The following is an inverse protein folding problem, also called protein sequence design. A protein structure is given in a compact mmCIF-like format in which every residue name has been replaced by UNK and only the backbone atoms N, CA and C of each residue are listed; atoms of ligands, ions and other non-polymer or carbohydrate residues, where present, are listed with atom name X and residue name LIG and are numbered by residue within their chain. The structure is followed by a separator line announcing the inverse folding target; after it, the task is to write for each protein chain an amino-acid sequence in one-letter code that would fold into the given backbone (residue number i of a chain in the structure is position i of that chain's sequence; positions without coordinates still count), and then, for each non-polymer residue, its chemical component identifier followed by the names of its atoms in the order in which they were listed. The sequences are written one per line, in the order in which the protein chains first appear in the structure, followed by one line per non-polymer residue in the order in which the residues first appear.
data_IF_156587334417
#
_entry.id   IF_156587334417
#
_cell.length_a   1.000
_cell.length_b   1.000
_cell.length_c   1.000
_cell.angle_alpha   90.00
_cell.angle_beta   90.00
_cell.angle_gamma   90.00
#
_symmetry.space_group_name_H-M   'P 1'
#
loop_
_entity.id
_entity.type
_entity.pdbx_description
1 polymer ?
#
# COMPACT_ATOMS: atom_id res chain seq x y z
N UNK A 1 7.29 51.66 -8.49
CA UNK A 1 5.71 52.23 -9.61
C UNK A 1 4.31 51.20 -9.21
N UNK A 2 3.76 51.82 -9.29
CA UNK A 2 2.01 51.60 -9.12
C UNK A 2 1.18 50.90 -10.92
N UNK A 3 1.21 50.41 -11.59
CA UNK A 3 0.45 50.21 -12.78
C UNK A 3 1.10 50.21 -13.95
N UNK A 4 2.72 50.81 -14.26
CA UNK A 4 3.45 50.99 -14.58
C UNK A 4 4.44 49.51 -14.93
N UNK A 5 4.36 49.69 -16.57
CA UNK A 5 5.10 48.77 -17.34
C UNK A 5 6.32 48.91 -17.28
N UNK A 6 7.84 48.45 -17.43
CA UNK A 6 8.88 49.02 -17.90
C UNK A 6 9.52 47.96 -18.29
N UNK A 7 9.78 48.08 -20.04
CA UNK A 7 10.67 47.46 -21.24
C UNK A 7 11.87 47.56 -21.53
N UNK A 8 12.65 46.32 -21.10
CA UNK A 8 14.52 46.64 -21.03
C UNK A 8 15.10 45.53 -22.23
N UNK A 9 15.04 46.45 -22.92
CA UNK A 9 15.32 45.84 -24.62
C UNK A 9 17.11 46.59 -25.28
N UNK A 10 18.02 45.96 -24.41
CA UNK A 10 19.29 46.48 -24.65
C UNK A 10 19.34 47.58 -23.48
N UNK A 11 20.54 47.56 -22.84
CA UNK A 11 20.81 48.62 -21.94
C UNK A 11 20.61 47.89 -20.34
N UNK A 12 20.90 48.83 -19.26
CA UNK A 12 20.90 48.14 -18.17
C UNK A 12 19.86 49.06 -17.12
N UNK A 13 19.22 48.54 -16.14
CA UNK A 13 18.25 49.63 -15.26
C UNK A 13 18.96 49.37 -13.82
N UNK A 14 18.91 49.89 -12.70
CA UNK A 14 19.43 49.86 -11.24
C UNK A 14 18.22 50.44 -10.45
N UNK A 15 17.92 49.46 -9.17
CA UNK A 15 17.22 50.01 -8.30
C UNK A 15 15.96 50.22 -8.35
N UNK A 16 15.19 49.26 -8.57
CA UNK A 16 13.77 49.49 -9.88
C UNK A 16 12.87 48.56 -8.41
N UNK A 17 11.59 49.54 -7.97
CA UNK A 17 11.09 48.96 -7.26
C UNK A 17 9.31 49.00 -7.89
N UNK A 18 8.96 47.70 -7.87
CA UNK A 18 7.55 47.16 -8.53
C UNK A 18 6.05 46.76 -7.01
N UNK A 19 5.60 47.90 -7.27
CA UNK A 19 4.54 47.33 -6.09
C UNK A 19 3.46 46.99 -7.41
N UNK A 20 2.06 47.27 -6.21
CA UNK A 20 0.78 46.95 -7.28
C UNK A 20 0.56 46.94 -8.18
N UNK A 21 0.48 46.26 -9.30
CA UNK A 21 0.24 46.50 -11.17
C UNK A 21 1.61 47.05 -11.66
N UNK A 22 2.77 47.00 -10.87
CA UNK A 22 4.36 47.76 -11.87
C UNK A 22 4.63 45.94 -12.22
N UNK A 23 5.07 46.44 -13.34
CA UNK A 23 5.72 45.17 -14.14
C UNK A 23 6.89 45.54 -15.06
N UNK A 24 7.98 44.23 -14.78
CA UNK A 24 8.79 44.71 -15.17
C UNK A 24 9.34 43.77 -16.10
N UNK A 25 9.63 44.00 -17.84
CA UNK A 25 10.10 43.04 -18.68
C UNK A 25 11.09 43.07 -19.47
N UNK A 26 12.51 42.43 -18.80
CA UNK A 26 13.57 42.47 -19.30
C UNK A 26 14.06 41.69 -20.39
N UNK A 27 13.71 41.96 -21.58
CA UNK A 27 14.26 41.75 -22.99
C UNK A 27 15.29 40.86 -23.27
N UNK A 28 15.46 40.32 -24.49
CA UNK A 28 17.14 40.27 -25.30
C UNK A 28 18.05 41.27 -24.94
N UNK A 29 19.13 40.89 -24.68
CA UNK A 29 20.30 41.62 -24.27
C UNK A 29 19.60 43.08 -22.85
N UNK A 30 18.42 43.04 -22.69
CA UNK A 30 18.09 43.74 -21.46
C UNK A 30 18.99 43.24 -20.07
N UNK A 31 19.48 44.08 -18.92
CA UNK A 31 19.78 43.88 -17.77
C UNK A 31 19.33 44.67 -16.81
N UNK A 32 18.29 44.12 -15.55
CA UNK A 32 18.20 44.84 -14.58
C UNK A 32 18.99 44.36 -13.10
N UNK A 33 19.55 45.14 -12.36
CA UNK A 33 19.73 45.27 -10.96
C UNK A 33 19.58 45.97 -9.49
N UNK A 34 19.55 45.17 -8.47
CA UNK A 34 19.13 45.40 -7.32
C UNK A 34 17.31 45.83 -7.36
N UNK A 35 16.91 44.66 -8.01
CA UNK A 35 15.08 45.19 -8.05
C UNK A 35 14.34 44.55 -6.84
N UNK A 36 13.26 45.52 -6.54
CA UNK A 36 12.66 44.92 -5.32
C UNK A 36 10.81 44.63 -5.77
N UNK A 37 10.59 43.53 -5.63
CA UNK A 37 9.45 43.23 -6.20
C UNK A 37 8.29 43.17 -4.79
N UNK A 38 7.40 44.12 -4.47
CA UNK A 38 6.11 44.08 -3.77
C UNK A 38 5.15 43.38 -3.53
N UNK A 39 4.25 43.58 -3.42
CA UNK A 39 2.69 42.95 -3.04
C UNK A 39 2.15 43.52 -4.59
N UNK A 40 1.49 42.44 -5.23
CA UNK A 40 1.24 42.69 -6.55
C UNK A 40 2.16 43.10 -7.82
N UNK A 41 3.62 43.47 -7.13
CA UNK A 41 4.52 43.70 -8.35
C UNK A 41 5.42 42.40 -9.29
N UNK A 42 5.49 42.95 -10.25
CA UNK A 42 5.59 41.16 -11.20
C UNK A 42 7.07 41.75 -12.23
N UNK A 43 7.92 41.13 -11.94
CA UNK A 43 9.32 40.94 -12.95
C UNK A 43 9.64 39.73 -14.20
N UNK A 44 9.64 39.90 -15.31
CA UNK A 44 9.50 38.62 -16.36
C UNK A 44 10.96 38.86 -16.66
N UNK A 45 11.10 38.07 -16.70
CA UNK A 45 12.43 38.02 -17.54
C UNK A 45 12.36 37.16 -18.78
N UNK A 46 12.92 37.53 -19.73
CA UNK A 46 12.28 36.69 -20.96
C UNK A 46 13.68 36.35 -21.53
N UNK A 47 13.61 35.32 -22.93
CA UNK A 47 14.86 34.79 -23.53
C UNK A 47 15.52 35.82 -23.93
N UNK A 48 17.38 35.69 -23.33
CA UNK A 48 17.82 36.58 -23.51
C UNK A 48 18.17 37.86 -22.51
N UNK A 49 17.55 37.96 -21.60
CA UNK A 49 17.15 38.84 -20.67
C UNK A 49 18.05 38.62 -19.15
N UNK A 50 18.67 39.21 -18.91
CA UNK A 50 19.36 39.15 -17.90
C UNK A 50 19.30 39.97 -16.24
N UNK A 51 18.89 39.37 -15.31
CA UNK A 51 18.87 40.01 -14.23
C UNK A 51 19.90 39.61 -12.94
N UNK A 52 20.58 40.66 -11.80
CA UNK A 52 20.63 40.00 -10.68
C UNK A 52 20.48 40.93 -9.26
N UNK A 53 20.89 40.41 -8.23
CA UNK A 53 20.36 40.66 -7.27
C UNK A 53 18.73 41.41 -7.08
N UNK A 54 17.83 40.38 -6.80
CA UNK A 54 16.77 40.82 -6.97
C UNK A 54 15.87 40.23 -5.42
N UNK A 55 15.14 41.41 -5.01
CA UNK A 55 14.36 40.55 -3.58
C UNK A 55 12.91 40.81 -3.86
N UNK A 56 12.37 39.68 -2.98
CA UNK A 56 10.99 39.28 -3.44
C UNK A 56 10.30 39.23 -2.35
N UNK A 57 9.47 39.77 -1.85
CA UNK A 57 8.61 40.31 -1.28
C UNK A 57 7.03 39.40 -0.91
N UNK A 58 6.98 39.63 -0.14
CA UNK A 58 5.63 39.14 0.14
C UNK A 58 4.12 39.28 -0.64
N UNK A 59 4.03 38.44 -1.82
CA UNK A 59 2.58 38.95 -3.04
C UNK A 59 3.51 39.44 -4.02
N UNK A 60 4.75 39.44 -4.12
CA UNK A 60 5.76 39.62 -5.39
C UNK A 60 5.77 38.78 -6.15
N UNK A 61 6.23 38.73 -7.71
CA UNK A 61 6.66 37.35 -8.15
C UNK A 61 7.56 37.81 -9.28
N UNK A 62 8.65 37.04 -8.98
CA UNK A 62 9.58 37.07 -10.81
C UNK A 62 9.51 35.72 -11.52
N UNK A 63 9.45 36.20 -12.60
CA UNK A 63 9.06 35.06 -13.73
C UNK A 63 10.45 34.90 -14.65
N UNK A 64 10.71 33.83 -14.68
CA UNK A 64 12.20 33.41 -15.03
C UNK A 64 11.54 32.10 -16.51
N UNK A 65 11.75 33.17 -17.85
CA UNK A 65 10.90 32.35 -18.61
C UNK A 65 12.41 31.78 -19.33
N UNK A 66 12.06 30.42 -20.73
CA UNK A 66 13.20 30.03 -21.35
C UNK A 66 14.22 31.27 -21.90
N UNK A 67 15.62 30.47 -21.47
CA UNK A 67 16.52 31.45 -21.56
C UNK A 67 17.01 32.52 -21.00
N UNK A 68 16.09 32.98 -20.16
CA UNK A 68 16.15 33.91 -18.92
C UNK A 68 16.91 33.67 -18.15
N UNK A 69 17.85 34.29 -17.78
CA UNK A 69 18.60 34.44 -16.46
C UNK A 69 18.56 35.29 -15.28
N UNK A 70 18.48 34.58 -14.06
CA UNK A 70 18.93 35.72 -13.06
C UNK A 70 19.72 34.63 -12.20
N UNK A 71 20.26 35.84 -11.38
CA UNK A 71 21.22 35.36 -10.23
C UNK A 71 20.92 36.51 -9.07
N UNK A 72 20.98 35.44 -7.72
CA UNK A 72 21.56 36.34 -6.44
C UNK A 72 19.93 36.88 -6.13
N UNK A 73 18.81 35.68 -6.45
CA UNK A 73 17.18 36.43 -6.12
C UNK A 73 17.26 35.95 -5.02
N UNK A 74 16.76 37.11 -3.54
CA UNK A 74 16.43 36.21 -2.19
C UNK A 74 14.97 36.35 -2.23
N UNK A 75 14.32 35.40 -2.07
CA UNK A 75 13.05 34.89 -2.31
C UNK A 75 12.65 35.07 -0.49
N UNK A 76 11.64 36.19 0.04
CA UNK A 76 11.28 36.00 1.37
C UNK A 76 9.83 35.20 1.30
N UNK A 77 9.14 35.41 2.59
CA UNK A 77 8.00 35.19 3.41
C UNK A 77 7.10 35.41 2.44
N UNK A 78 6.16 34.89 1.45
CA UNK A 78 5.12 34.88 0.30
C UNK A 78 5.67 35.60 -0.77
N UNK A 79 7.13 35.61 -0.95
CA UNK A 79 7.40 36.10 -2.52
C UNK A 79 7.69 34.80 -3.07
N UNK A 80 7.47 34.96 -4.51
CA UNK A 80 7.49 33.77 -5.45
C UNK A 80 8.51 33.79 -6.58
N UNK A 81 9.10 32.99 -6.36
CA UNK A 81 10.36 32.73 -7.61
C UNK A 81 9.64 31.89 -8.88
N UNK A 82 9.09 31.88 -9.83
CA UNK A 82 8.67 30.51 -11.18
C UNK A 82 10.16 31.04 -12.10
N UNK A 83 10.40 29.57 -12.22
CA UNK A 83 11.35 29.31 -13.47
C UNK A 83 10.47 28.14 -13.85
N UNK A 84 10.75 28.53 -15.35
CA UNK A 84 9.83 27.52 -16.40
C UNK A 84 10.78 26.80 -16.98
N UNK A 85 10.84 26.02 -17.92
CA UNK A 85 11.32 24.67 -18.57
C UNK A 85 12.41 25.46 -19.40
N UNK A 86 13.56 25.40 -18.81
CA UNK A 86 14.76 26.11 -19.86
C UNK A 86 15.03 27.60 -19.57
N UNK A 87 14.57 28.30 -17.95
CA UNK A 87 15.27 29.17 -18.00
C UNK A 87 16.15 28.92 -16.42
N UNK A 88 16.87 29.95 -16.10
CA UNK A 88 18.03 30.04 -15.24
C UNK A 88 18.07 30.48 -14.48
N UNK A 89 18.02 29.87 -12.51
CA UNK A 89 18.12 30.66 -11.82
C UNK A 89 19.21 30.32 -10.93
N UNK A 90 20.74 30.73 -10.33
CA UNK A 90 21.30 30.60 -9.82
C UNK A 90 21.27 31.35 -8.39
N UNK A 91 22.59 31.06 -7.63
CA UNK A 91 22.96 32.30 -6.35
C UNK A 91 21.65 31.95 -5.86
N UNK A 92 19.97 31.55 -5.37
CA UNK A 92 19.15 31.58 -4.65
C UNK A 92 19.03 31.30 -3.62
N UNK A 93 18.22 32.26 -3.06
CA UNK A 93 17.88 31.99 -1.42
C UNK A 93 16.38 32.03 -0.72
N UNK A 94 16.42 31.02 -1.23
CA UNK A 94 14.41 30.70 -0.56
C UNK A 94 15.13 31.01 0.99
N UNK A 95 14.60 31.93 1.75
CA UNK A 95 14.07 31.79 3.26
C UNK A 95 13.19 31.04 3.42
N UNK A 96 12.69 30.89 4.73
CA UNK A 96 11.66 30.17 5.14
C UNK A 96 10.18 31.08 4.52
N UNK A 97 9.09 30.49 3.95
CA UNK A 97 7.93 31.09 3.49
C UNK A 97 8.22 31.48 2.04
N UNK A 98 9.31 31.50 1.35
CA UNK A 98 9.64 31.91 0.02
C UNK A 98 9.26 30.54 -0.44
N UNK A 99 8.95 30.53 -1.73
CA UNK A 99 7.61 29.53 -2.85
C UNK A 99 8.97 30.08 -3.82
N UNK A 100 9.34 28.57 -4.49
CA UNK A 100 10.08 28.10 -5.68
C UNK A 100 8.72 27.42 -7.01
N UNK A 101 8.29 27.93 -7.85
CA UNK A 101 7.68 27.39 -8.95
C UNK A 101 8.19 26.75 -9.49
N UNK A 102 8.27 25.47 -10.06
CA UNK A 102 9.06 24.93 -11.38
C UNK A 102 9.04 23.58 -12.09
N UNK A 103 9.94 22.99 -12.83
CA UNK A 103 9.98 21.48 -12.88
C UNK A 103 11.72 21.42 -13.52
N UNK A 104 12.12 19.73 -13.46
CA UNK A 104 12.98 19.25 -13.84
C UNK A 104 13.89 19.54 -15.15
N UNK A 105 13.30 20.44 -15.96
CA UNK A 105 13.86 21.23 -17.30
C UNK A 105 14.47 22.29 -16.78
N UNK A 106 14.32 23.24 -15.92
CA UNK A 106 14.98 24.54 -15.14
C UNK A 106 16.40 23.99 -15.23
N UNK A 107 17.47 25.29 -14.44
CA UNK A 107 18.35 25.01 -14.18
C UNK A 107 18.21 25.66 -12.95
N UNK A 108 18.41 25.51 -11.93
CA UNK A 108 18.27 26.46 -10.61
C UNK A 108 19.69 25.32 -9.70
N UNK A 109 20.11 26.99 -8.87
CA UNK A 109 20.98 26.31 -7.41
C UNK A 109 20.74 27.83 -6.41
N UNK A 110 21.32 26.95 -5.22
CA UNK A 110 20.56 27.93 -4.05
C UNK A 110 20.92 27.49 -2.96
N UNK A 111 20.25 28.51 -2.16
CA UNK A 111 20.00 27.62 -0.95
C UNK A 111 19.01 28.04 -0.02
N UNK A 112 18.47 26.83 0.58
CA UNK A 112 16.96 27.34 1.88
C UNK A 112 17.92 26.44 3.44
N UNK A 113 16.39 26.47 4.21
CA UNK A 113 16.37 26.42 5.21
C UNK A 113 17.05 24.73 5.64
N UNK A 114 17.00 23.80 4.62
CA UNK A 114 17.69 22.67 4.60
C UNK A 114 19.03 22.54 4.12
N UNK A 115 19.59 23.53 3.50
CA UNK A 115 20.73 23.93 3.05
C UNK A 115 21.14 23.97 1.69
N UNK A 116 21.75 23.20 1.05
CA UNK A 116 21.94 23.80 -0.77
C UNK A 116 21.43 22.94 -1.72
N UNK A 117 20.28 23.47 -2.59
CA UNK A 117 19.58 22.69 -3.55
C UNK A 117 20.16 23.01 -4.87
N UNK A 118 19.81 22.22 -5.94
CA UNK A 118 19.91 22.52 -7.35
C UNK A 118 18.88 21.71 -8.00
N UNK A 119 18.51 22.42 -9.12
CA UNK A 119 17.92 21.63 -10.53
C UNK A 119 18.90 21.40 -11.71
N UNK A 120 19.68 20.06 -12.39
CA UNK A 120 20.18 20.26 -13.67
C UNK A 120 20.19 19.57 -13.89
N UNK A 121 20.47 19.30 -15.59
CA UNK A 121 20.01 17.92 -16.07
C UNK A 121 19.27 16.89 -15.98
N UNK A 122 18.05 17.20 -15.61
CA UNK A 122 17.04 16.78 -15.44
C UNK A 122 16.71 15.85 -13.84
N UNK A 123 17.59 16.47 -13.08
CA UNK A 123 17.79 15.79 -11.67
C UNK A 123 17.59 17.40 -10.56
N UNK A 124 16.40 17.04 -9.78
CA UNK A 124 16.60 17.97 -8.79
C UNK A 124 16.51 17.11 -7.19
N UNK A 125 17.51 18.29 -7.06
CA UNK A 125 18.02 18.13 -5.20
C UNK A 125 17.76 18.91 -4.28
N UNK A 126 17.35 18.06 -3.23
CA UNK A 126 17.28 18.99 -1.86
C UNK A 126 16.45 20.42 -1.60
N UNK A 127 15.45 20.33 -2.58
CA UNK A 127 14.01 21.63 -2.95
C UNK A 127 13.27 21.11 -1.99
N UNK A 128 12.95 22.35 -1.18
CA UNK A 128 11.90 22.98 -0.03
C UNK A 128 10.76 23.43 -0.93
N UNK A 129 9.56 22.90 -0.79
CA UNK A 129 8.09 23.30 -1.05
C UNK A 129 7.07 23.67 0.03
N UNK A 130 7.10 24.77 -0.23
CA UNK A 130 6.68 25.35 0.98
C UNK A 130 5.72 27.04 0.40
N UNK A 131 4.69 27.20 0.89
CA UNK A 131 3.68 28.51 0.49
C UNK A 131 3.18 28.57 -0.82
N UNK A 132 2.92 27.65 -1.61
CA UNK A 132 2.32 27.69 -2.92
C UNK A 132 3.55 27.06 -4.04
N UNK A 133 5.07 26.15 -3.17
CA UNK A 133 6.02 25.89 -3.84
C UNK A 133 5.48 24.75 -4.54
N UNK A 134 6.17 24.75 -5.77
CA UNK A 134 5.92 23.53 -6.63
C UNK A 134 7.01 23.21 -7.42
N UNK A 135 7.49 21.68 -7.14
CA UNK A 135 8.07 20.91 -8.56
C UNK A 135 7.37 20.16 -8.96
N UNK A 136 7.48 20.02 -10.59
CA UNK A 136 6.77 18.88 -11.59
C UNK A 136 8.58 18.41 -11.89
N UNK A 137 8.35 17.50 -11.56
CA UNK A 137 9.55 15.90 -12.21
C UNK A 137 9.07 15.55 -13.43
N UNK A 138 9.42 15.59 -14.39
CA UNK A 138 9.21 15.32 -15.72
C UNK A 138 9.37 13.87 -16.14
N UNK A 139 9.31 13.12 -17.14
CA UNK A 139 9.00 11.82 -17.46
C UNK A 139 10.50 11.92 -17.80
N UNK A 140 10.78 10.64 -17.22
CA UNK A 140 12.69 9.85 -17.15
C UNK A 140 13.40 10.97 -16.18
N UNK A 141 12.88 11.88 -16.16
CA UNK A 141 13.55 12.90 -14.50
C UNK A 141 13.34 12.08 -13.46
N UNK A 142 14.34 12.89 -12.49
CA UNK A 142 14.58 12.57 -10.89
C UNK A 142 14.70 13.56 -10.15
N UNK A 143 13.81 13.36 -9.48
CA UNK A 143 13.67 13.97 -7.47
C UNK A 143 14.56 13.36 -6.73
N UNK A 144 15.42 13.79 -6.04
CA UNK A 144 16.24 13.85 -4.17
C UNK A 144 15.38 14.74 -3.51
N UNK A 145 15.92 14.27 -2.65
CA UNK A 145 16.01 14.61 -0.47
C UNK A 145 14.86 15.88 -0.51
N UNK A 146 13.42 15.70 -1.29
CA UNK A 146 13.16 17.12 -1.45
C UNK A 146 11.86 16.60 0.06
N UNK A 147 11.86 18.25 0.66
CA UNK A 147 10.95 18.70 1.27
C UNK A 147 9.59 19.26 1.05
N UNK A 148 8.60 18.58 1.14
CA UNK A 148 7.05 19.12 0.80
C UNK A 148 6.11 19.82 2.15
N UNK A 149 6.58 20.82 2.65
CA UNK A 149 5.91 21.15 3.75
C UNK A 149 4.02 22.12 3.14
N UNK A 150 3.62 22.86 4.53
CA UNK A 150 2.42 22.94 4.08
C UNK A 150 2.40 23.73 2.91
N UNK A 151 1.35 23.68 1.49
CA UNK A 151 1.15 24.08 0.78
C UNK A 151 1.66 24.02 -0.14
N UNK A 152 3.13 23.03 -0.30
CA UNK A 152 3.63 22.80 -0.81
C UNK A 152 3.28 21.65 -1.79
N UNK A 153 3.83 21.43 -3.01
CA UNK A 153 3.32 20.42 -3.78
C UNK A 153 4.33 19.84 -4.93
N UNK A 154 4.59 18.48 -4.69
CA UNK A 154 5.37 17.82 -5.52
C UNK A 154 4.62 17.16 -6.58
N UNK A 155 4.92 17.55 -7.33
CA UNK A 155 4.13 16.76 -8.93
C UNK A 155 4.78 15.79 -9.35
N UNK A 156 4.70 14.72 -9.80
CA UNK A 156 5.73 13.37 -10.06
C UNK A 156 4.82 13.00 -11.62
N UNK A 157 5.19 13.20 -12.92
CA UNK A 157 4.68 12.72 -14.18
C UNK A 157 4.80 11.40 -14.05
N UNK A 158 4.36 10.59 -14.91
CA UNK A 158 3.96 8.85 -15.07
C UNK A 158 5.51 9.12 -15.79
N UNK A 159 6.62 8.36 -15.06
CA UNK A 159 8.23 8.21 -15.74
C UNK A 159 9.19 8.89 -14.98
N UNK A 160 8.28 9.87 -13.67
CA UNK A 160 9.39 10.16 -12.92
C UNK A 160 9.63 9.86 -11.85
N UNK A 161 11.29 9.82 -11.59
CA UNK A 161 11.40 8.96 -10.13
C UNK A 161 11.79 9.84 -8.65
N UNK A 162 11.24 8.95 -7.89
CA UNK A 162 11.64 9.52 -6.14
C UNK A 162 13.33 8.83 -6.03
N UNK A 163 14.19 9.38 -5.83
CA UNK A 163 15.31 9.13 -4.96
C UNK A 163 15.38 9.80 -3.60
N UNK A 164 16.32 9.06 -2.84
CA UNK A 164 16.89 9.41 -1.41
C UNK A 164 16.18 9.60 -0.36
N UNK A 165 15.46 10.82 -0.14
CA UNK A 165 14.46 10.89 1.16
C UNK A 165 13.18 11.92 0.62
N UNK A 166 12.15 11.80 0.73
CA UNK A 166 11.16 12.51 -0.15
C UNK A 166 10.01 12.81 1.36
N UNK A 167 10.17 14.13 1.98
CA UNK A 167 9.29 13.51 3.15
C UNK A 167 8.48 14.74 2.84
N UNK A 168 6.97 14.51 3.17
CA UNK A 168 6.23 15.17 2.86
C UNK A 168 5.46 16.06 4.88
N UNK A 169 5.64 16.87 5.05
CA UNK A 169 5.26 17.46 6.44
C UNK A 169 3.92 18.15 6.23
N UNK A 170 2.91 18.68 7.46
CA UNK A 170 1.70 19.20 7.32
C UNK A 170 0.92 18.84 6.60
N UNK A 171 0.61 20.01 5.51
CA UNK A 171 -0.38 20.02 4.68
C UNK A 171 0.41 19.57 3.27
N UNK A 172 1.23 19.40 3.10
CA UNK A 172 2.44 18.93 1.95
C UNK A 172 1.54 17.80 0.89
N UNK A 173 1.64 18.01 -0.23
CA UNK A 173 0.78 16.95 -1.25
C UNK A 173 1.78 16.65 -2.31
N UNK A 174 1.96 15.30 -2.50
CA UNK A 174 2.39 14.51 -3.47
C UNK A 174 1.07 14.20 -4.70
N UNK A 175 1.48 14.38 -5.52
CA UNK A 175 0.63 14.25 -6.79
C UNK A 175 1.30 13.35 -7.93
N UNK A 176 1.20 12.75 -8.44
CA UNK A 176 0.93 12.01 -9.70
C UNK A 176 0.38 10.59 -9.74
N UNK A 177 0.30 10.86 -11.03
CA UNK A 177 -0.76 9.38 -11.44
C UNK A 177 0.20 8.22 -11.66
N UNK A 178 1.78 8.30 -12.19
CA UNK A 178 2.18 6.43 -11.76
C UNK A 178 3.72 7.57 -11.25
N UNK A 179 3.83 7.39 -9.70
CA UNK A 179 5.15 7.80 -9.31
C UNK A 179 5.84 6.82 -8.66
N UNK A 180 7.09 6.42 -9.33
CA UNK A 180 8.19 5.41 -8.96
C UNK A 180 8.91 6.09 -7.50
N UNK A 181 8.73 5.84 -6.92
CA UNK A 181 9.60 5.77 -5.50
C UNK A 181 10.84 4.22 -5.35
N UNK A 182 12.21 5.06 -5.42
CA UNK A 182 13.37 4.05 -5.24
C UNK A 182 14.41 4.55 -3.89
N UNK A 183 13.19 5.22 -3.18
CA UNK A 183 14.08 5.76 -2.17
C UNK A 183 13.31 5.89 -0.77
N UNK A 184 13.39 7.08 0.40
CA UNK A 184 12.30 6.93 1.35
C UNK A 184 11.05 7.92 1.27
N UNK A 185 9.96 7.67 1.07
CA UNK A 185 8.73 8.34 0.93
C UNK A 185 8.70 8.67 2.51
N UNK A 186 8.12 9.53 3.19
CA UNK A 186 8.37 10.20 4.26
C UNK A 186 6.79 10.73 4.46
N UNK A 187 5.91 10.18 5.15
CA UNK A 187 4.66 11.49 5.61
C UNK A 187 4.41 11.73 6.95
N UNK A 188 4.87 12.65 7.65
CA UNK A 188 5.41 13.34 8.75
C UNK A 188 4.54 13.88 9.73
N UNK A 189 3.41 13.52 10.61
CA UNK A 189 2.28 14.24 10.68
C UNK A 189 1.28 14.66 10.16
N UNK A 190 1.13 13.92 8.68
CA UNK A 190 0.52 14.80 7.80
C UNK A 190 -0.86 14.40 7.24
N UNK A 191 -2.04 15.19 7.81
CA UNK A 191 -3.10 14.39 8.57
C UNK A 191 -4.20 14.63 7.48
N UNK A 192 -4.39 15.55 6.26
CA UNK A 192 -4.84 14.95 5.01
C UNK A 192 -4.40 15.02 4.08
N UNK A 193 -2.93 13.86 4.02
CA UNK A 193 -2.62 13.27 2.70
C UNK A 193 -3.30 12.33 2.06
N UNK A 194 -4.12 13.06 1.13
CA UNK A 194 -4.73 11.88 0.34
C UNK A 194 -3.88 11.92 -1.23
N UNK A 195 -3.48 10.38 -1.24
CA UNK A 195 -3.01 9.69 -2.88
C UNK A 195 -3.59 9.33 -3.41
N UNK A 196 -3.94 9.99 -4.73
CA UNK A 196 -5.00 8.37 -5.57
C UNK A 196 -3.81 8.70 -7.11
N UNK A 197 -3.35 7.03 -7.43
CA UNK A 197 -2.33 6.95 -8.13
C UNK A 197 -2.07 5.74 -7.93
N UNK A 198 -1.10 5.53 -8.92
CA UNK A 198 -0.11 4.27 -8.78
C UNK A 198 1.48 4.73 -7.70
N UNK A 199 1.60 4.18 -7.16
CA UNK A 199 2.57 4.01 -6.27
C UNK A 199 3.70 3.11 -6.15
N UNK A 200 4.62 2.78 -7.02
CA UNK A 200 5.50 1.87 -7.60
C UNK A 200 6.74 1.80 -6.56
N UNK A 201 7.68 0.94 -6.26
CA UNK A 201 8.83 1.04 -6.86
C UNK A 201 9.58 0.30 -5.59
N UNK A 202 11.31 0.44 -5.55
CA UNK A 202 11.90 -0.59 -4.37
C UNK A 202 12.44 0.21 -3.12
N UNK A 203 11.72 1.59 -3.11
CA UNK A 203 11.74 2.32 -2.16
C UNK A 203 10.45 1.91 -0.52
N UNK A 204 11.17 2.51 0.43
CA UNK A 204 10.17 2.60 1.41
C UNK A 204 8.91 3.73 1.62
N UNK A 205 7.95 3.16 1.96
CA UNK A 205 6.82 4.27 2.63
C UNK A 205 6.60 4.27 4.23
N UNK A 206 7.28 5.27 4.50
CA UNK A 206 6.67 5.20 5.96
C UNK A 206 5.80 6.60 6.72
N UNK A 207 5.40 6.22 7.75
CA UNK A 207 4.55 6.94 8.20
C UNK A 207 4.46 7.47 9.51
N UNK A 208 4.62 8.67 9.99
CA UNK A 208 4.83 9.08 11.42
C UNK A 208 3.57 9.96 11.57
N UNK A 209 2.41 9.53 12.24
CA UNK A 209 1.37 10.51 12.85
C UNK A 209 0.55 10.55 11.65
N UNK A 210 -0.20 11.63 12.26
CA UNK A 210 -1.39 12.13 11.07
C UNK A 210 -2.32 10.82 10.39
N UNK A 211 -2.96 11.06 9.52
CA UNK A 211 -3.97 10.28 8.94
C UNK A 211 -4.12 10.38 7.20
N UNK A 212 -3.60 9.87 6.65
CA UNK A 212 -3.07 9.62 5.23
C UNK A 212 -4.69 8.15 4.83
N UNK A 213 -4.20 8.43 3.01
CA UNK A 213 -5.32 8.04 2.72
C UNK A 213 -4.97 7.82 1.43
N UNK A 214 -4.89 6.28 1.06
CA UNK A 214 -3.98 5.57 -0.35
C UNK A 214 -5.48 5.02 -1.25
N UNK A 215 -4.95 5.19 -2.31
CA UNK A 215 -6.16 4.45 -3.70
C UNK A 215 -5.53 4.36 -4.84
N UNK A 216 -5.73 3.57 -5.18
CA UNK A 216 -5.10 2.79 -7.09
C UNK A 216 -4.40 1.69 -6.81
N UNK A 217 -2.95 1.93 -7.10
CA UNK A 217 -2.31 0.77 -6.82
C UNK A 217 -0.80 1.08 -6.07
N UNK A 218 -0.41 0.72 -4.85
CA UNK A 218 0.59 0.71 -4.42
C UNK A 218 2.05 -0.66 -3.97
N UNK A 219 2.97 -0.58 -4.86
CA UNK A 219 3.30 -1.67 -4.24
C UNK A 219 4.88 -0.78 -4.37
N UNK A 220 5.57 -1.41 -2.90
CA UNK A 220 6.62 -1.01 -2.24
C UNK A 220 7.47 -2.19 -1.27
N UNK A 221 9.14 -2.83 -2.50
CA UNK A 221 9.77 -3.94 -2.13
C UNK A 221 10.19 -3.42 -0.91
N UNK A 222 10.76 -1.91 -0.49
CA UNK A 222 11.48 -2.07 0.70
C UNK A 222 9.85 -1.82 1.82
N UNK A 223 8.69 -1.85 1.78
CA UNK A 223 7.79 -2.16 2.93
C UNK A 223 7.12 -0.65 3.07
N UNK A 224 5.75 -1.00 4.22
CA UNK A 224 5.31 0.20 4.99
C UNK A 224 5.49 0.02 6.33
N UNK A 225 6.00 1.21 6.44
CA UNK A 225 5.48 1.33 8.09
C UNK A 225 5.01 2.53 9.33
N UNK A 226 4.16 2.16 9.52
CA UNK A 226 3.45 2.96 10.66
C UNK A 226 4.18 3.02 12.07
N UNK A 227 3.59 4.63 11.90
CA UNK A 227 4.51 4.51 14.06
C UNK A 227 4.13 6.14 14.37
N UNK A 228 4.57 6.03 15.52
CA UNK A 228 3.88 7.41 16.42
C UNK A 228 2.29 7.67 16.03
N UNK A 229 1.39 6.92 16.16
CA UNK A 229 0.18 6.96 16.57
C UNK A 229 -0.55 7.39 14.92
N UNK A 230 0.59 6.65 13.85
CA UNK A 230 -0.04 7.18 12.52
C UNK A 230 -1.27 6.27 12.33
N UNK A 231 -2.54 6.41 11.58
CA UNK A 231 -3.36 6.27 10.78
C UNK A 231 -3.52 6.29 8.96
N UNK A 232 -3.41 4.57 8.34
CA UNK A 232 -3.43 4.70 7.20
C UNK A 232 -4.83 3.87 6.95
N UNK A 233 -5.65 4.82 5.80
CA UNK A 233 -7.02 4.00 5.52
C UNK A 233 -6.21 3.82 3.47
N UNK A 234 -6.56 2.45 3.12
CA UNK A 234 -6.31 2.04 2.33
C UNK A 234 -7.93 2.04 1.60
N UNK A 235 -8.22 2.70 0.78
CA UNK A 235 -9.15 2.98 -0.19
C UNK A 235 -9.92 2.63 -1.87
N UNK A 236 -10.37 1.92 -1.80
CA UNK A 236 -10.03 0.94 -3.13
C UNK A 236 -8.85 1.10 -3.65
N UNK A 237 -7.87 0.25 -2.81
CA UNK A 237 -6.01 0.36 -3.47
C UNK A 237 -5.81 -0.97 -3.35
N UNK A 238 -5.30 -2.10 -4.47
CA UNK A 238 -4.80 -2.60 -4.58
C UNK A 238 -3.19 -2.58 -4.28
N UNK A 239 -2.84 -3.26 -3.02
CA UNK A 239 -2.13 -2.89 -2.18
C UNK A 239 -0.76 -4.33 -2.30
N UNK A 240 0.71 -4.45 -2.74
CA UNK A 240 1.32 -5.09 -2.48
C UNK A 240 2.83 -4.86 -1.64
N UNK A 241 2.86 -4.86 -0.50
CA UNK A 241 3.81 -4.03 0.60
C UNK A 241 3.77 -5.20 1.75
N UNK A 242 4.94 -5.52 2.26
CA UNK A 242 4.49 -6.24 3.53
C UNK A 242 5.03 -4.64 4.92
N UNK A 243 3.43 -4.69 5.55
CA UNK A 243 3.83 -3.46 6.76
C UNK A 243 3.86 -3.84 8.14
N UNK A 244 4.77 -2.97 8.57
CA UNK A 244 5.41 -3.07 9.37
C UNK A 244 4.76 -1.51 10.79
N UNK A 245 4.02 -2.38 11.54
CA UNK A 245 3.59 -1.42 12.68
C UNK A 245 3.76 -1.00 13.91
N UNK A 246 3.64 -0.30 15.01
CA UNK A 246 3.97 0.10 15.91
C UNK A 246 2.55 0.34 17.04
N UNK A 247 2.41 -0.22 17.99
CA UNK A 247 1.15 -0.03 18.78
C UNK A 247 1.06 1.38 19.17
N UNK A 248 -0.25 1.60 19.15
CA UNK A 248 -1.45 2.67 18.76
C UNK A 248 -1.08 2.87 17.46
N UNK A 249 -0.92 2.42 16.19
CA UNK A 249 -1.05 2.75 15.11
C UNK A 249 -2.54 2.38 14.31
N UNK A 250 -2.40 2.67 13.27
CA UNK A 250 -3.88 1.88 13.08
C UNK A 250 -3.71 1.95 10.54
N UNK A 251 -4.07 0.66 10.83
CA UNK A 251 -4.20 0.25 9.79
C UNK A 251 -5.60 0.18 9.39
N UNK A 252 -6.31 0.41 7.78
CA UNK A 252 -8.06 0.26 7.16
C UNK A 252 -7.76 -0.23 6.03
N UNK A 253 -8.46 -1.11 5.97
CA UNK A 253 -9.12 -1.73 4.40
C UNK A 253 -10.20 -1.65 4.36
N UNK A 254 -10.50 -0.24 3.35
CA UNK A 254 -12.14 0.00 3.20
C UNK A 254 -12.48 -0.41 1.61
N UNK A 255 -13.93 0.00 1.40
CA UNK A 255 -14.29 -0.25 0.04
C UNK A 255 -13.47 -1.46 -1.24
N UNK A 256 -13.50 -2.47 -0.18
CA UNK A 256 -12.37 -3.37 -1.64
C UNK A 256 -11.59 -3.30 -1.73
N UNK A 257 -10.49 -2.87 -0.87
CA UNK A 257 -9.25 -2.82 -0.68
C UNK A 257 -8.66 -4.16 -0.84
N UNK A 258 -7.38 -4.47 -1.51
CA UNK A 258 -6.82 -5.56 -1.34
C UNK A 258 -5.26 -5.48 -0.63
N UNK A 259 -4.93 -5.78 0.21
CA UNK A 259 -3.53 -5.78 0.55
C UNK A 259 -2.84 -7.40 0.48
N UNK A 260 -1.59 -7.16 -0.23
CA UNK A 260 -0.89 -8.82 -0.26
C UNK A 260 0.27 -8.23 0.56
N UNK A 261 0.25 -8.77 1.08
CA UNK A 261 2.10 -9.16 2.03
C UNK A 261 1.44 -9.12 3.59
N UNK A 262 2.65 -9.51 4.58
CA UNK A 262 2.38 -9.87 6.02
C UNK A 262 2.36 -8.60 6.68
N UNK A 263 1.95 -8.40 7.88
CA UNK A 263 1.73 -7.09 8.74
C UNK A 263 2.26 -7.49 10.04
N UNK A 264 3.44 -6.80 10.57
CA UNK A 264 4.00 -7.21 11.76
C UNK A 264 4.45 -5.95 12.73
N UNK A 265 4.11 -6.37 13.93
CA UNK A 265 4.51 -5.33 14.73
C UNK A 265 5.99 -5.11 14.81
N UNK A 266 6.43 -4.09 15.29
CA UNK A 266 7.82 -4.24 15.92
C UNK A 266 8.23 -3.99 17.34
N UNK A 267 9.51 -3.73 17.77
CA UNK A 267 10.04 -4.22 19.27
C UNK A 267 8.96 -3.41 20.48
N UNK A 268 7.88 -2.75 19.96
CA UNK A 268 6.92 -1.55 20.97
C UNK A 268 5.62 -2.59 20.90
N UNK A 269 5.64 -3.30 19.85
CA UNK A 269 4.18 -4.31 19.93
C UNK A 269 3.76 -3.79 18.29
N UNK A 270 2.56 -4.48 18.09
CA UNK A 270 1.70 -4.26 17.00
C UNK A 270 0.60 -3.32 16.93
N UNK A 271 0.08 -2.92 15.69
CA UNK A 271 -0.78 -2.10 15.52
C UNK A 271 -2.17 -2.56 15.46
N UNK A 272 -3.23 -1.92 15.42
CA UNK A 272 -4.84 -2.16 15.06
C UNK A 272 -4.96 -2.40 13.70
N UNK A 273 -5.69 -3.38 13.36
CA UNK A 273 -6.27 -3.50 12.05
C UNK A 273 -7.48 -3.55 11.82
N UNK A 274 -8.05 -3.16 10.93
CA UNK A 274 -9.78 -3.08 10.03
C UNK A 274 -9.57 -3.87 8.75
N UNK A 275 -10.46 -4.36 8.36
CA UNK A 275 -11.11 -5.26 7.78
C UNK A 275 -12.70 -5.02 7.19
N UNK A 276 -12.59 -4.13 6.08
CA UNK A 276 -14.34 -3.98 6.27
C UNK A 276 -15.16 -4.00 4.64
N UNK A 277 -16.08 -4.56 4.84
CA UNK A 277 -16.82 -4.77 3.16
C UNK A 277 -16.15 -5.90 2.38
N UNK A 278 -16.21 -5.48 1.18
CA UNK A 278 -15.30 -6.12 0.05
C UNK A 278 -13.92 -6.71 0.20
N UNK A 279 -13.26 -5.94 1.39
CA UNK A 279 -12.21 -5.68 1.19
C UNK A 279 -11.42 -6.95 2.11
N UNK A 280 -10.19 -7.21 1.17
CA UNK A 280 -9.56 -8.61 1.80
C UNK A 280 -8.02 -8.59 1.75
N UNK A 281 -7.46 -9.50 3.26
CA UNK A 281 -6.17 -8.99 3.51
C UNK A 281 -5.61 -10.42 2.75
N UNK A 282 -4.78 -10.41 1.69
CA UNK A 282 -3.71 -11.87 1.33
C UNK A 282 -2.72 -12.03 2.23
N UNK A 283 -2.99 -12.34 3.31
CA UNK A 283 -1.90 -12.70 4.28
C UNK A 283 -0.48 -13.97 3.14
N UNK A 284 0.78 -13.33 3.22
CA UNK A 284 1.65 -14.44 2.89
C UNK A 284 2.76 -15.08 3.45
N UNK A 285 2.63 -14.85 4.70
CA UNK A 285 3.89 -14.96 5.76
C UNK A 285 2.96 -14.75 6.44
N UNK A 286 3.68 -15.28 8.04
CA UNK A 286 3.52 -15.08 9.13
C UNK A 286 3.33 -13.22 10.01
N UNK A 287 2.11 -13.49 10.30
CA UNK A 287 1.42 -12.06 10.86
C UNK A 287 1.07 -11.68 12.42
N UNK A 288 1.78 -10.69 12.71
CA UNK A 288 1.53 -10.15 13.93
C UNK A 288 0.69 -8.81 13.95
N UNK A 289 -0.55 -8.78 14.46
CA UNK A 289 -1.51 -7.41 14.70
C UNK A 289 -1.75 -6.98 16.22
N UNK A 290 -2.27 -5.89 17.05
CA UNK A 290 -3.03 -5.69 17.90
C UNK A 290 -4.49 -5.83 18.08
N UNK A 291 -5.29 -4.93 17.83
CA UNK A 291 -6.24 -5.23 17.38
C UNK A 291 -6.82 -5.70 15.97
N UNK A 292 -7.82 -7.19 16.10
CA UNK A 292 -8.13 -7.22 14.28
C UNK A 292 -9.67 -7.04 14.60
N UNK A 293 -10.45 -6.04 13.96
CA UNK A 293 -11.49 -5.95 13.48
C UNK A 293 -12.01 -5.86 12.59
N UNK A 294 -12.92 -7.35 12.07
CA UNK A 294 -13.85 -7.68 10.71
C UNK A 294 -15.12 -6.83 10.68
N UNK A 295 -15.10 -6.34 9.32
CA UNK A 295 -16.23 -5.46 9.43
C UNK A 295 -16.85 -6.13 7.93
N UNK A 296 -17.14 -7.25 7.92
CA UNK A 296 -17.23 -8.02 6.63
C UNK A 296 -16.92 -8.51 5.46
N UNK A 297 -15.38 -7.82 6.45
CA UNK A 297 -13.72 -8.00 5.69
C UNK A 297 -13.72 -9.69 5.46
N UNK A 298 -12.45 -10.07 4.41
CA UNK A 298 -12.06 -11.33 4.61
C UNK A 298 -10.53 -11.22 4.97
N UNK A 299 -9.79 -12.27 5.57
CA UNK A 299 -8.40 -12.32 5.63
C UNK A 299 -8.59 -13.94 5.02
N UNK A 300 -7.68 -13.93 4.18
CA UNK A 300 -7.37 -15.02 3.18
C UNK A 300 -5.42 -15.01 3.15
N UNK A 301 -5.53 -16.89 3.81
CA UNK A 301 -3.96 -17.03 4.29
C UNK A 301 -3.71 -17.09 2.90
N UNK A 302 -2.69 -16.73 2.13
CA UNK A 302 -2.10 -17.38 1.07
C UNK A 302 -0.94 -18.40 1.38
N UNK A 303 -0.67 -19.71 0.71
CA UNK A 303 0.18 -20.60 0.89
C UNK A 303 1.38 -19.97 0.42
N UNK A 304 3.01 -20.12 1.30
CA UNK A 304 4.49 -19.98 0.44
C UNK A 304 4.40 -21.15 -0.59
N UNK A 305 4.26 -20.78 -1.89
CA UNK A 305 4.51 -21.33 -2.67
C UNK A 305 6.14 -21.52 -3.23
N UNK A 306 6.61 -22.75 -2.78
CA UNK A 306 7.66 -23.34 -3.15
C UNK A 306 7.78 -23.76 -4.45
N UNK A 307 8.47 -22.77 -5.49
CA UNK A 307 8.00 -23.48 -6.74
C UNK A 307 7.34 -24.48 -7.34
N UNK A 308 7.34 -24.39 -8.85
CA UNK A 308 6.54 -25.39 -9.76
C UNK A 308 6.97 -26.67 -9.46
N UNK A 309 7.57 -27.12 -8.62
CA UNK A 309 8.60 -28.69 -9.29
C UNK A 309 8.63 -29.43 -7.36
N UNK A 310 8.11 -28.82 -6.51
CA UNK A 310 8.09 -29.23 -5.18
C UNK A 310 7.14 -28.25 -4.37
N UNK A 311 5.38 -28.76 -4.41
CA UNK A 311 4.78 -27.87 -3.95
C UNK A 311 4.77 -28.46 -2.69
N UNK A 312 5.57 -27.66 -1.41
CA UNK A 312 5.60 -27.84 0.65
C UNK A 312 4.57 -27.10 0.63
N UNK A 313 3.06 -27.72 1.37
CA UNK A 313 2.14 -26.93 1.84
C UNK A 313 3.14 -26.02 3.15
N UNK A 314 3.00 -25.09 3.31
CA UNK A 314 3.86 -24.32 4.58
C UNK A 314 2.53 -23.44 5.28
N UNK A 315 2.38 -24.09 6.69
CA UNK A 315 1.08 -23.55 6.71
C UNK A 315 1.70 -21.83 7.43
N UNK A 316 1.17 -21.00 7.98
CA UNK A 316 1.25 -19.92 8.39
C UNK A 316 0.02 -19.13 9.42
N UNK A 317 0.80 -18.50 10.26
CA UNK A 317 0.57 -18.06 11.56
C UNK A 317 -0.03 -16.76 11.16
N UNK A 318 -1.26 -16.31 11.65
CA UNK A 318 -1.83 -14.80 12.64
C UNK A 318 -1.71 -14.63 13.49
N UNK A 319 -1.18 -13.71 14.28
CA UNK A 319 -1.22 -13.49 16.02
C UNK A 319 -2.46 -12.17 16.11
N UNK A 320 -3.15 -12.45 17.04
CA UNK A 320 -3.78 -10.95 17.38
C UNK A 320 -4.05 -10.63 18.63
N UNK A 321 -3.76 -9.69 19.65
CA UNK A 321 -4.12 -9.49 20.79
C UNK A 321 -5.60 -9.55 21.10
N UNK A 322 -6.39 -8.80 20.15
CA UNK A 322 -7.94 -9.09 20.23
C UNK A 322 -8.88 -9.22 18.67
N UNK A 323 -9.70 -9.98 18.52
CA UNK A 323 -10.98 -10.26 17.38
C UNK A 323 -12.03 -9.83 17.97
N UNK A 324 -12.64 -8.54 17.02
CA UNK A 324 -14.07 -8.53 17.14
C UNK A 324 -14.18 -8.25 15.88
N UNK A 325 -15.90 -8.27 15.65
CA UNK A 325 -17.30 -7.91 14.43
C UNK A 325 -17.41 -9.64 14.08
N UNK A 326 -17.09 -9.58 12.62
CA UNK A 326 -17.47 -10.58 11.56
C UNK A 326 -16.91 -10.17 10.50
N UNK A 327 -16.41 -11.48 9.98
CA UNK A 327 -15.74 -12.19 8.50
C UNK A 327 -15.49 -13.49 8.32
N UNK A 328 -15.07 -13.13 7.46
CA UNK A 328 -14.24 -14.26 6.65
C UNK A 328 -12.56 -14.16 6.97
N UNK A 329 -12.06 -16.16 7.64
CA UNK A 329 -10.67 -16.31 7.19
C UNK A 329 -10.98 -17.82 6.62
N UNK A 330 -10.12 -17.54 5.31
CA UNK A 330 -9.93 -18.46 4.63
C UNK A 330 -7.96 -19.16 4.63
N UNK A 331 -8.48 -20.19 4.87
CA UNK A 331 -7.17 -21.15 5.85
C UNK A 331 -7.05 -22.42 4.90
N UNK A 332 -5.72 -23.00 4.82
CA UNK A 332 -5.30 -23.92 4.16
C UNK A 332 -5.11 -24.74 5.51
N UNK A 333 -5.30 -26.12 4.66
CA UNK A 333 -5.43 -27.31 5.81
C UNK A 333 -4.25 -28.26 5.05
N UNK A 334 -3.19 -29.12 5.60
CA UNK A 334 -2.75 -30.07 5.15
C UNK A 334 -3.72 -31.26 6.01
N UNK A 335 -4.38 -31.28 5.90
CA UNK A 335 -5.13 -32.63 7.31
C UNK A 335 -4.45 -34.24 7.45
N UNK A 336 -3.79 -34.70 5.95
CA UNK A 336 -3.41 -36.18 6.14
C UNK A 336 -1.89 -35.75 6.89
N UNK A 337 -0.83 -34.72 6.59
CA UNK A 337 -0.37 -34.10 7.34
C UNK A 337 -0.14 -33.75 8.73
N UNK A 338 -1.21 -33.27 9.26
CA UNK A 338 -1.65 -32.82 10.25
C UNK A 338 -1.30 -31.43 10.77
N UNK A 339 -1.47 -30.64 9.48
CA UNK A 339 -0.96 -29.39 9.92
C UNK A 339 -1.50 -28.04 8.92
N UNK A 340 -1.65 -26.99 9.24
CA UNK A 340 -2.93 -26.36 8.49
C UNK A 340 -2.15 -24.49 8.84
N UNK A 341 -2.75 -23.33 8.56
CA UNK A 341 -2.77 -22.38 9.22
C UNK A 341 -3.32 -21.82 10.51
N UNK A 342 -3.03 -21.35 10.92
CA UNK A 342 -3.38 -21.13 12.32
C UNK A 342 -4.00 -19.33 12.61
N UNK A 343 -4.99 -19.34 13.17
CA UNK A 343 -5.27 -18.24 13.80
C UNK A 343 -5.10 -18.07 15.16
N UNK A 344 -4.26 -17.23 16.07
CA UNK A 344 -4.06 -17.29 17.19
C UNK A 344 -4.12 -16.13 17.96
N UNK A 345 -5.54 -15.65 18.50
CA UNK A 345 -5.38 -14.62 19.36
C UNK A 345 -5.53 -15.18 20.88
N UNK A 346 -4.76 -13.74 21.04
CA UNK A 346 -3.88 -14.18 22.83
C UNK A 346 -4.93 -13.70 23.88
N UNK A 347 -5.68 -12.93 23.74
CA UNK A 347 -6.45 -11.99 24.73
C UNK A 347 -7.76 -12.38 24.35
N UNK A 348 -8.77 -11.21 24.28
CA UNK A 348 -10.29 -11.46 24.13
C UNK A 348 -10.57 -11.79 22.90
N UNK A 349 -11.64 -12.29 22.27
CA UNK A 349 -12.25 -12.72 21.02
C UNK A 349 -13.87 -12.50 21.18
N UNK A 350 -14.53 -11.66 20.28
CA UNK A 350 -15.99 -11.41 20.45
C UNK A 350 -16.34 -11.13 18.97
N UNK A 351 -17.68 -11.78 18.63
CA UNK A 351 -18.85 -11.63 17.32
C UNK A 351 -18.40 -13.05 16.64
N UNK A 352 -18.66 -13.26 15.19
CA UNK A 352 -19.28 -14.22 14.12
C UNK A 352 -18.22 -14.26 12.89
N UNK A 353 -17.45 -15.60 13.07
CA UNK A 353 -16.38 -15.62 11.75
C UNK A 353 -17.18 -16.98 10.99
N UNK A 354 -16.78 -17.21 10.36
CA UNK A 354 -16.60 -18.29 9.12
C UNK A 354 -15.12 -18.26 9.05
N UNK A 355 -14.67 -19.77 8.70
CA UNK A 355 -13.89 -20.72 8.26
C UNK A 355 -14.09 -21.29 6.71
N UNK A 356 -13.48 -20.69 6.09
CA UNK A 356 -13.60 -21.25 4.95
C UNK A 356 -12.05 -21.91 4.43
N UNK A 357 -11.99 -23.09 4.89
CA UNK A 357 -11.36 -24.11 4.56
C UNK A 357 -10.67 -24.76 2.99
N UNK A 358 -9.55 -24.69 2.39
CA UNK A 358 -8.54 -25.18 1.64
C UNK A 358 -7.86 -26.35 2.43
N UNK A 359 -8.31 -27.76 1.97
CA UNK A 359 -7.34 -29.01 2.12
C UNK A 359 -6.16 -29.45 0.77
N UNK A 360 -5.28 -29.65 0.92
CA UNK A 360 -4.16 -29.60 0.00
C UNK A 360 -4.92 -30.77 -1.01
N UNK A 361 -5.98 -31.53 -0.69
CA UNK A 361 -6.42 -32.77 -1.15
C UNK A 361 -5.74 -33.82 -1.15
N UNK A 362 -4.64 -34.12 -0.26
CA UNK A 362 -4.09 -35.59 0.22
C UNK A 362 -5.05 -36.05 1.16
N UNK A 363 -4.90 -37.38 0.79
CA UNK A 363 -6.26 -38.37 1.82
C UNK A 363 -5.68 -38.74 2.69
N UNK A 364 -6.19 -38.25 4.04
CA UNK A 364 -5.65 -38.60 5.56
C UNK A 364 -5.85 -40.55 5.65
N UNK A 365 -4.90 -40.95 6.04
CA UNK A 365 -5.02 -42.25 6.28
C UNK A 365 -5.94 -43.31 7.41
N UNK A 366 -6.14 -41.71 8.12
CA UNK A 366 -6.77 -42.38 9.44
C UNK A 366 -7.38 -41.03 9.40
N UNK A 367 -8.27 -41.15 10.70
CA UNK A 367 -9.55 -40.16 11.24
C UNK A 367 -8.33 -39.00 11.87
N UNK A 368 -8.01 -39.53 12.32
CA UNK A 368 -6.08 -38.50 12.81
C UNK A 368 -6.48 -38.06 14.07
N UNK A 369 -5.45 -36.92 14.78
CA UNK A 369 -5.41 -36.49 15.52
C UNK A 369 -6.12 -34.87 15.04
N UNK A 370 -6.89 -34.34 16.40
CA UNK A 370 -7.71 -32.80 15.64
C UNK A 370 -6.79 -32.16 15.31
N UNK A 371 -6.89 -31.16 14.75
CA UNK A 371 -6.40 -30.07 13.16
C UNK A 371 -6.65 -28.77 14.41
N UNK A 372 -5.77 -28.02 15.79
CA UNK A 372 -5.81 -27.28 15.45
C UNK A 372 -6.01 -26.03 14.60
N UNK A 373 -7.42 -25.14 14.34
CA UNK A 373 -7.05 -24.24 13.24
C UNK A 373 -7.26 -22.57 14.32
N UNK A 374 -8.11 -22.75 15.51
CA UNK A 374 -8.08 -21.25 15.99
C UNK A 374 -7.45 -21.40 17.16
N UNK A 375 -7.19 -20.58 17.88
CA UNK A 375 -6.95 -20.57 19.51
C UNK A 375 -7.56 -19.13 19.80
N UNK A 376 -8.12 -18.90 20.73
CA UNK A 376 -8.51 -17.79 21.54
C UNK A 376 -8.30 -17.80 23.21
N UNK A 377 -7.76 -16.44 23.82
CA UNK A 377 -7.40 -16.56 25.26
C UNK A 377 -8.60 -16.10 25.75
N UNK A 378 -9.68 -16.07 24.90
CA UNK A 378 -10.75 -15.47 26.20
C UNK A 378 -12.13 -15.11 25.38
N UNK A 379 -13.26 -15.14 25.32
CA UNK A 379 -14.44 -14.36 24.66
C UNK A 379 -15.68 -15.57 24.19
N UNK A 380 -16.22 -15.04 23.72
CA UNK A 380 -17.38 -15.56 22.85
C UNK A 380 -17.74 -15.49 21.67
N UNK A 381 -16.35 -15.44 20.86
CA UNK A 381 -16.58 -15.60 19.50
C UNK A 381 -17.19 -16.45 19.14
N UNK A 382 -17.63 -17.17 18.01
CA UNK A 382 -17.96 -18.06 17.65
C UNK A 382 -17.53 -17.80 16.26
N UNK A 383 -17.45 -19.16 15.82
CA UNK A 383 -16.56 -20.07 14.32
C UNK A 383 -17.31 -21.03 13.92
N UNK A 384 -17.87 -20.70 12.33
CA UNK A 384 -18.15 -22.66 11.87
C UNK A 384 -17.55 -22.28 10.43
N UNK A 385 -17.80 -23.38 9.61
CA UNK A 385 -17.41 -23.81 8.68
C UNK A 385 -18.15 -23.44 7.19
N UNK A 386 -17.50 -22.64 6.30
CA UNK A 386 -18.25 -22.97 5.30
C UNK A 386 -18.79 -23.91 4.58
N UNK A 387 -20.00 -24.25 4.11
CA UNK A 387 -20.60 -25.23 4.45
C UNK A 387 -20.47 -26.51 5.29
N UNK A 388 -20.36 -26.33 6.07
CA UNK A 388 -20.59 -26.98 7.48
C UNK A 388 -19.20 -28.00 7.84
N UNK A 389 -18.74 -28.81 6.41
CA UNK A 389 -17.72 -29.80 7.02
C UNK A 389 -16.45 -29.78 5.84
N UNK A 390 -15.59 -29.81 6.17
CA UNK A 390 -14.56 -30.02 4.98
C UNK A 390 -14.39 -31.17 4.55
N UNK A 391 -14.16 -31.83 3.48
CA UNK A 391 -13.76 -33.08 2.67
C UNK A 391 -12.77 -33.61 2.76
N UNK A 392 -12.09 -34.37 3.44
CA UNK A 392 -10.76 -34.56 2.90
C UNK A 392 -10.50 -36.55 2.41
N UNK A 393 -10.56 -36.74 1.38
CA UNK A 393 -10.62 -38.02 0.40
C UNK A 393 -12.28 -38.48 1.21
N UNK A 394 -11.71 -39.59 1.87
CA UNK A 394 -12.60 -40.98 2.32
C UNK A 394 -13.57 -40.09 3.52
N UNK A 395 -12.85 -39.03 4.38
CA UNK A 395 -13.21 -38.28 5.48
C UNK A 395 -13.78 -37.16 5.98
N UNK A 396 -14.88 -36.75 6.19
CA UNK A 396 -15.48 -35.36 6.55
C UNK A 396 -15.53 -35.04 7.79
N UNK A 397 -14.37 -33.64 7.80
CA UNK A 397 -14.50 -33.02 8.86
C UNK A 397 -15.38 -31.79 9.35
N UNK A 398 -15.28 -32.02 10.67
CA UNK A 398 -16.10 -30.74 11.12
C UNK A 398 -15.41 -30.06 12.02
N UNK A 399 -16.04 -28.85 12.44
CA UNK A 399 -15.51 -27.93 13.74
C UNK A 399 -16.13 -28.07 14.85
N UNK A 400 -15.04 -28.33 15.96
CA UNK A 400 -15.63 -28.61 17.22
C UNK A 400 -14.54 -27.59 17.92
N UNK A 401 -15.56 -27.22 19.42
CA UNK A 401 -14.83 -26.27 20.10
C UNK A 401 -14.29 -27.29 21.57
N UNK A 402 -12.75 -26.97 21.80
CA UNK A 402 -12.93 -27.41 22.98
C UNK A 402 -12.36 -26.24 24.03
N UNK A 403 -12.93 -26.04 25.12
CA UNK A 403 -12.77 -24.79 25.40
C UNK A 403 -12.38 -23.43 24.68
N UNK A 404 -11.12 -22.82 24.51
CA UNK A 404 -11.25 -21.73 24.22
C UNK A 404 -10.44 -22.48 22.43
N UNK A 405 -10.20 -23.27 22.27
CA UNK A 405 -9.95 -23.84 20.83
C UNK A 405 -10.71 -24.39 19.98
N UNK A 406 -10.55 -24.34 18.60
CA UNK A 406 -11.09 -24.81 17.69
C UNK A 406 -10.77 -25.99 16.88
N UNK A 407 -10.68 -27.33 16.76
CA UNK A 407 -10.48 -28.21 15.92
C UNK A 407 -11.43 -28.79 15.02
N UNK A 408 -10.63 -29.03 13.62
CA UNK A 408 -11.06 -29.41 12.38
C UNK A 408 -11.09 -31.35 13.29
N UNK A 409 -12.33 -31.88 13.05
CA UNK A 409 -12.32 -33.04 13.45
C UNK A 409 -12.94 -34.15 12.75
N UNK A 410 -12.82 -35.70 12.43
CA UNK A 410 -13.39 -36.60 11.58
C UNK A 410 -14.14 -36.58 12.35
N UNK A 411 -15.13 -37.10 11.76
CA UNK A 411 -16.83 -37.57 12.25
C UNK A 411 -16.16 -39.21 12.22
N UNK A 412 -16.12 -39.57 13.43
CA UNK A 412 -15.49 -41.22 14.16
C UNK A 412 -17.27 -42.60 14.26
N UNK A 413 -18.01 -41.43 13.28
CA UNK A 413 -19.35 -42.45 13.19
C UNK A 413 -18.64 -43.25 12.01
N UNK A 414 -18.13 -42.94 11.03
CA UNK A 414 -17.49 -44.17 9.68
C UNK A 414 -16.22 -44.95 10.29
N UNK A 415 -16.45 -45.94 10.19
CA UNK A 415 -15.14 -46.70 10.07
C UNK A 415 -14.25 -46.81 8.59
N UNK A 416 -12.93 -46.68 8.69
CA UNK A 416 -12.48 -47.08 7.36
C UNK A 416 -12.17 -49.30 7.45
N UNK A 417 -12.29 -49.32 6.20
CA UNK A 417 -12.17 -50.92 5.66
C UNK A 417 -13.11 -52.12 6.01
N UNK A 418 -13.61 -51.83 5.42
CA UNK A 418 -14.30 -53.51 5.13
C UNK A 418 -13.43 -54.51 4.77
N UNK A 419 -12.86 -55.57 5.72
CA UNK A 419 -12.34 -56.58 5.84
C UNK A 419 -13.36 -57.39 4.83
N UNK A 420 -13.12 -58.20 3.83
CA UNK A 420 -13.87 -59.34 3.30
C UNK A 420 -13.53 -61.05 4.08
N UNK A 421 -14.86 -60.75 4.64
CA UNK A 421 -14.85 -62.32 5.55
C UNK A 421 -14.46 -62.88 6.52
N UNK A 422 -15.28 -63.87 7.26
CA UNK A 422 -16.07 -64.86 6.74
C UNK A 422 -17.37 -64.31 8.35
N UNK A 423 -18.26 -64.35 7.36
CA UNK A 423 -19.69 -64.91 8.74
C UNK A 423 -20.79 -65.77 7.86
N UNK A 424 -20.80 -66.72 8.40
CA UNK A 424 -22.28 -67.86 8.20
C UNK A 424 -23.52 -67.15 8.98
N UNK A 425 -24.60 -67.71 8.46
CA UNK A 425 -25.99 -66.86 8.70
C UNK A 425 -26.75 -66.89 9.88
N UNK A 426 -26.53 -65.62 11.09
CA UNK A 426 -27.47 -65.77 11.86
C UNK A 426 -28.26 -64.55 11.58
N UNK A 427 -29.96 -64.71 11.99
CA UNK A 427 -31.03 -63.81 11.77
C UNK A 427 -30.65 -62.33 12.78
N UNK A 428 -30.30 -61.10 12.47
CA UNK A 428 -30.99 -59.95 12.67
C UNK A 428 -30.68 -59.23 12.06
N UNK A 429 -31.59 -58.40 11.21
CA UNK A 429 -31.15 -57.38 10.43
C UNK A 429 -31.00 -55.96 11.05
N UNK A 430 -29.32 -55.43 11.34
CA UNK A 430 -29.31 -53.96 11.57
C UNK A 430 -29.52 -53.36 10.91
N UNK A 431 -30.24 -52.14 11.09
CA UNK A 431 -30.70 -50.82 10.22
C UNK A 431 -28.96 -50.97 9.78
N UNK A 432 -28.51 -50.74 8.25
CA UNK A 432 -27.20 -50.53 7.90
C UNK A 432 -27.13 -49.14 8.16
N UNK A 433 -25.49 -48.81 8.86
CA UNK A 433 -25.16 -47.50 9.34
C UNK A 433 -25.42 -46.66 8.15
N UNK A 434 -26.07 -45.64 8.31
CA UNK A 434 -26.06 -44.06 7.00
C UNK A 434 -24.82 -44.40 6.59
N UNK A 435 -24.01 -44.97 5.54
CA UNK A 435 -22.62 -44.31 5.20
C UNK A 435 -22.85 -43.03 4.64
N UNK A 436 -22.11 -42.08 5.54
CA UNK A 436 -21.49 -40.84 4.95
C UNK A 436 -19.97 -40.65 4.71
N UNK A 437 -20.25 -41.05 3.28
CA UNK A 437 -18.81 -40.85 2.07
C UNK A 437 -18.85 -39.62 1.09
N UNK A 438 -17.68 -38.72 1.13
CA UNK A 438 -17.69 -37.98 1.01
C UNK A 438 -18.22 -37.56 -0.85
N UNK A 439 -18.50 -36.70 -1.39
CA UNK A 439 -19.11 -36.44 -2.81
C UNK A 439 -18.60 -37.51 -3.64
N UNK A 440 -16.94 -37.85 -3.27
CA UNK A 440 -15.91 -37.65 -4.40
C UNK A 440 -15.88 -39.40 -4.08
N UNK A 441 -15.88 -39.62 -2.81
CA UNK A 441 -16.23 -41.26 -2.65
C UNK A 441 -17.34 -41.67 -2.86
N UNK A 442 -18.64 -41.28 -2.89
CA UNK A 442 -19.96 -42.22 -3.47
C UNK A 442 -19.47 -41.72 -5.04
N UNK A 443 -19.06 -40.45 -6.05
CA UNK A 443 -19.23 -40.62 -7.35
C UNK A 443 -18.05 -42.06 -7.98
N UNK A 444 -16.82 -42.19 -7.29
CA UNK A 444 -16.61 -43.36 -7.59
C UNK A 444 -16.70 -44.58 -7.30
N UNK A 445 -17.83 -44.86 -5.87
CA UNK A 445 -18.49 -45.45 -5.93
C UNK A 445 -19.75 -46.16 -6.80
N UNK A 446 -20.25 -45.02 -7.46
CA UNK A 446 -21.23 -44.97 -7.73
C UNK A 446 -20.49 -45.66 -9.29
N UNK A 447 -19.83 -44.96 -10.11
CA UNK A 447 -19.04 -45.47 -11.24
C UNK A 447 -18.54 -47.09 -10.80
N UNK A 448 -18.50 -47.36 -9.92
CA UNK A 448 -18.21 -49.02 -9.41
C UNK A 448 -19.34 -49.91 -9.53
N UNK A 449 -20.41 -49.30 -9.42
CA UNK A 449 -21.56 -49.85 -9.47
C UNK A 449 -22.46 -49.83 -10.94
N UNK A 450 -21.79 -48.90 -11.75
CA UNK A 450 -22.12 -48.96 -13.24
C UNK A 450 -22.59 -50.34 -13.29
N UNK A 451 -23.84 -50.85 -14.02
CA UNK A 451 -23.94 -51.71 -14.73
C UNK A 451 -22.92 -52.64 -15.10
N UNK A 452 -22.79 -54.04 -15.04
CA UNK A 452 -21.36 -54.20 -16.18
C UNK A 452 -21.85 -54.07 -17.83
N UNK A 453 -22.73 -54.22 -18.26
CA UNK A 453 -23.32 -53.98 -19.19
C UNK A 453 -22.58 -52.07 -19.74
N UNK A 454 -22.36 -51.56 -19.30
CA UNK A 454 -22.02 -49.85 -19.53
C UNK A 454 -19.57 -50.33 -20.08
N UNK A 455 -19.29 -50.95 -18.98
CA UNK A 455 -17.61 -51.26 -19.33
C UNK A 455 -17.88 -52.67 -20.28
N UNK A 456 -18.77 -53.52 -20.73
CA UNK A 456 -18.81 -54.19 -21.80
C UNK A 456 -19.33 -53.59 -22.99
N UNK A 457 -20.02 -52.58 -23.21
CA UNK A 457 -20.36 -52.12 -24.49
C UNK A 457 -19.09 -51.35 -25.26
N UNK A 458 -18.46 -50.34 -24.22
CA UNK A 458 -16.92 -49.80 -24.41
C UNK A 458 -15.64 -51.15 -24.92
N UNK A 459 -15.78 -51.60 -24.34
CA UNK A 459 -14.90 -53.17 -24.64
C UNK A 459 -14.73 -53.84 -25.65
N UNK A 460 -16.37 -53.82 -26.24
CA UNK A 460 -16.89 -54.26 -27.67
C UNK A 460 -16.92 -53.41 -29.04
N UNK A 461 -16.63 -52.41 -28.75
CA UNK A 461 -16.20 -51.22 -29.45
C UNK A 461 -15.10 -50.82 -30.10
N UNK A 462 -13.66 -51.55 -29.50
CA UNK A 462 -12.43 -51.52 -29.45
C UNK A 462 -11.92 -52.91 -30.05
N UNK A 463 -12.78 -54.09 -30.65
CA UNK A 463 -12.83 -54.93 -31.57
C UNK A 463 -13.56 -54.97 -32.90
N UNK A 464 -13.30 -54.09 -33.83
CA UNK A 464 -12.89 -54.30 -35.05
C UNK A 464 -12.59 -52.83 -35.84
#
# INVERSE_FOLDING_TARGET
NTGGIQNISGGSVTDTTLNAGGEQNVESGGVATSTVINSGGTQKVNSGGSVTDTTINSGGGQYVYVNGNVTKTTITDGGILQVDAGGSASQVTQNSGGAIVTNTSAVLSGTNDKGTFSIAGGSASNMLLENGGLLTVLVGHDASDTTVGSDGTLSVQSGGVLRGTTTLTDKGTLVGDVVTNEGNLYFLNNSAATFAGTLTGSGTLTQEGGNTRFSGLLSQDGGITLQSGAAMTMDTLQANANVTTQSGTTLTLDNGSILTGSVTGDNTGAGDMTVKGASVWHLDGDSTVGALTLDNGTVDFRPSATTRLTQAFRPVSLVSESLSGNGTFRMNTDIASHTGDMLNVTGNASGNFVLDIRNTGLEPVSAGTPLQVVHTGSGDAAFSLNGGKVDAGTWEYYLNKENTDWYLKADSSQPGTDNPGTDNPGTDNPVPPVRHTTKSADAVLNMATAPVYVFNSELQSLRF
#
